data_IF_381588008159
#
_entry.id   IF_381588008159
#
_cell.length_a   1.000
_cell.length_b   1.000
_cell.length_c   1.000
_cell.angle_alpha   90.00
_cell.angle_beta   90.00
_cell.angle_gamma   90.00
#
_symmetry.space_group_name_H-M   'P 1'
#
loop_
_entity.id
_entity.type
_entity.pdbx_description
1 polymer ?
#
# COMPACT_ATOMS: atom_id res chain seq x y z
N UNK A 1 13.10 -15.78 7.47
CA UNK A 1 12.01 -14.47 7.71
C UNK A 1 12.82 -13.15 6.92
N UNK A 2 13.92 -13.17 6.79
CA UNK A 2 14.76 -11.67 5.98
C UNK A 2 14.33 -11.81 4.70
N UNK A 3 14.24 -12.66 3.87
CA UNK A 3 13.64 -12.97 2.24
C UNK A 3 12.29 -12.50 2.57
N UNK A 4 11.24 -12.65 3.56
CA UNK A 4 9.74 -12.19 3.29
C UNK A 4 9.89 -10.38 3.77
N UNK A 5 10.88 -10.23 4.81
CA UNK A 5 10.80 -9.21 4.76
C UNK A 5 11.59 -7.73 3.75
N UNK A 6 12.78 -8.24 3.22
CA UNK A 6 13.23 -7.68 1.83
C UNK A 6 12.10 -7.70 1.17
N UNK A 7 11.12 -8.49 1.03
CA UNK A 7 10.68 -8.37 -0.34
C UNK A 7 9.02 -7.65 -0.02
N UNK A 8 8.99 -7.75 1.24
CA UNK A 8 7.86 -6.56 1.75
C UNK A 8 8.33 -4.92 1.68
N UNK A 9 9.86 -5.10 1.80
CA UNK A 9 10.35 -3.85 1.63
C UNK A 9 10.40 -3.30 0.33
N UNK A 10 10.32 -3.91 -0.54
CA UNK A 10 10.53 -4.11 -2.14
C UNK A 10 9.24 -3.53 -2.71
N UNK A 11 7.99 -4.09 -2.11
CA UNK A 11 6.73 -3.90 -2.23
C UNK A 11 6.68 -2.37 -1.45
N UNK A 12 6.84 -2.01 -0.41
CA UNK A 12 6.58 -0.60 0.21
C UNK A 12 7.24 0.47 -0.40
N UNK A 13 8.27 0.36 -0.92
CA UNK A 13 9.01 1.04 -1.75
C UNK A 13 8.42 1.43 -3.35
N UNK A 14 7.95 0.63 -3.98
CA UNK A 14 7.87 0.66 -5.12
C UNK A 14 6.08 0.22 -5.17
N UNK A 15 5.38 -0.42 -4.46
CA UNK A 15 3.45 -0.39 -4.98
C UNK A 15 2.95 0.49 -4.02
N UNK A 16 3.15 0.64 -2.91
CA UNK A 16 2.41 1.25 -1.86
C UNK A 16 2.40 2.64 -2.15
N UNK A 17 3.78 2.94 -2.77
CA UNK A 17 3.03 4.55 -3.00
C UNK A 17 1.93 4.87 -4.36
N UNK A 18 1.74 3.89 -5.48
CA UNK A 18 1.18 3.93 -6.67
C UNK A 18 -0.26 3.73 -6.15
N UNK A 19 -0.38 2.47 -4.86
CA UNK A 19 -1.65 2.80 -4.66
C UNK A 19 -2.28 3.62 -3.71
N UNK A 20 -1.47 3.92 -3.06
CA UNK A 20 -1.91 4.95 -2.17
C UNK A 20 -2.09 6.63 -2.94
N UNK A 21 -1.42 6.87 -3.81
CA UNK A 21 -1.86 7.82 -4.95
C UNK A 21 -2.88 7.67 -5.97
N UNK A 22 -3.23 6.43 -6.52
CA UNK A 22 -4.49 5.51 -6.77
C UNK A 22 -5.57 6.36 -6.17
N UNK A 23 -5.98 5.77 -4.52
CA UNK A 23 -6.55 5.78 -3.85
C UNK A 23 -6.87 7.43 -3.74
N UNK A 24 -5.73 7.93 -3.79
CA UNK A 24 -6.06 9.74 -3.27
C UNK A 24 -6.91 10.61 -4.67
N UNK A 25 -6.16 9.87 -5.83
CA UNK A 25 -6.52 10.25 -7.92
C UNK A 25 -8.17 10.22 -7.76
N UNK A 26 -8.87 8.61 -7.26
CA UNK A 26 -10.05 8.40 -7.34
C UNK A 26 -11.11 8.89 -6.14
N UNK A 27 -10.33 9.09 -5.11
CA UNK A 27 -11.50 10.09 -3.90
C UNK A 27 -11.25 11.26 -4.07
N UNK A 28 -10.59 12.17 -5.26
CA UNK A 28 -10.28 13.45 -5.44
C UNK A 28 -11.42 13.82 -7.23
N UNK A 29 -11.34 12.49 -7.76
CA UNK A 29 -11.94 12.55 -8.92
C UNK A 29 -11.32 13.34 -9.87
N UNK A 30 -9.89 12.90 -10.12
CA UNK A 30 -8.62 13.35 -10.95
C UNK A 30 -8.63 12.60 -11.62
N UNK A 31 -8.36 13.26 -13.08
CA UNK A 31 -8.11 11.97 -14.85
C UNK A 31 -6.33 11.69 -14.50
N UNK A 32 -6.15 11.96 -13.61
CA UNK A 32 -4.75 11.17 -13.43
C UNK A 32 -4.02 10.75 -11.98
N UNK A 33 -3.57 9.83 -12.03
CA UNK A 33 -2.58 9.44 -10.54
C UNK A 33 -1.20 9.83 -10.73
N UNK A 34 -0.59 10.62 -9.71
CA UNK A 34 0.94 11.00 -9.53
C UNK A 34 1.25 10.58 -9.02
N UNK A 35 2.49 9.68 -8.73
CA UNK A 35 3.35 9.61 -7.47
C UNK A 35 4.73 9.68 -7.89
N UNK A 36 5.49 9.42 -6.91
CA UNK A 36 7.21 9.19 -7.26
C UNK A 36 7.65 7.79 -6.60
N UNK A 37 7.83 6.79 -7.96
CA UNK A 37 8.92 5.89 -7.13
C UNK A 37 10.73 5.43 -7.69
N UNK A 38 10.79 5.23 -6.61
CA UNK A 38 12.29 5.33 -6.17
C UNK A 38 13.21 6.57 -7.20
N UNK A 39 12.61 7.70 -6.52
CA UNK A 39 12.83 9.43 -7.59
C UNK A 39 12.51 9.19 -8.57
N UNK A 40 11.69 8.56 -9.29
CA UNK A 40 11.43 8.50 -10.85
C UNK A 40 9.25 8.95 -10.99
N UNK A 41 9.39 10.03 -11.64
CA UNK A 41 7.90 10.50 -11.87
C UNK A 41 7.05 9.02 -12.46
N UNK A 42 5.55 8.32 -11.53
CA UNK A 42 5.13 7.44 -12.02
C UNK A 42 3.66 8.62 -12.51
N UNK A 43 3.09 8.11 -13.65
CA UNK A 43 1.78 8.63 -14.27
C UNK A 43 1.00 7.21 -14.85
N UNK A 44 -0.09 7.39 -14.23
CA UNK A 44 -1.44 6.36 -14.68
C UNK A 44 -2.73 7.19 -14.81
N UNK A 45 -3.83 6.20 -15.45
CA UNK A 45 -5.39 6.68 -15.51
C UNK A 45 -5.38 6.13 -13.73
N UNK A 46 -6.32 6.68 -13.19
CA UNK A 46 -6.99 5.95 -11.83
C UNK A 46 -7.58 4.86 -12.27
N UNK A 47 -7.19 3.58 -11.03
CA UNK A 47 -7.63 2.36 -11.35
C UNK A 47 -8.30 1.75 -10.46
N UNK A 48 -9.79 1.95 -10.61
CA UNK A 48 -10.77 1.26 -9.59
C UNK A 48 -10.15 0.46 -8.74
N UNK A 49 -10.16 -0.62 -9.67
CA UNK A 49 -9.59 -1.71 -9.02
C UNK A 49 -8.85 -2.20 -7.79
N UNK A 50 -7.91 -1.68 -8.24
CA UNK A 50 -6.83 -1.31 -7.32
C UNK A 50 -7.15 -0.72 -6.19
N UNK A 51 -8.27 0.64 -6.13
CA UNK A 51 -8.42 1.02 -5.06
C UNK A 51 -9.52 0.06 -4.51
N UNK A 52 -10.29 -0.96 -4.87
CA UNK A 52 -10.75 -1.94 -4.08
C UNK A 52 -9.81 -2.75 -3.76
N UNK A 53 -8.81 -3.12 -4.16
CA UNK A 53 -8.24 -4.17 -3.36
C UNK A 53 -7.23 -3.53 -2.17
N UNK A 54 -6.50 -2.46 -2.04
CA UNK A 54 -6.49 -1.29 -1.03
C UNK A 54 -7.80 -1.45 0.21
N UNK A 55 -8.74 -1.26 -0.21
CA UNK A 55 -9.99 -1.29 1.07
C UNK A 55 -9.96 -2.27 1.65
N UNK A 56 -10.01 -3.90 0.46
CA UNK A 56 -10.27 -5.10 0.98
C UNK A 56 -8.83 -5.29 2.09
N UNK A 57 -7.56 -5.39 1.76
CA UNK A 57 -6.26 -5.12 2.72
C UNK A 57 -6.84 -4.68 4.33
N UNK A 58 -7.21 -3.37 4.14
CA UNK A 58 -7.14 -2.31 5.05
C UNK A 58 -8.60 -3.77 6.16
N UNK A 59 -9.89 -3.82 5.11
CA UNK A 59 -10.65 -4.49 5.90
C UNK A 59 -10.50 -5.82 6.49
N UNK A 60 -9.53 -6.50 6.40
CA UNK A 60 -8.69 -7.92 6.74
C UNK A 60 -8.08 -7.34 7.78
N UNK A 61 -6.98 -6.38 7.94
CA UNK A 61 -5.92 -6.04 8.71
C UNK A 61 -7.21 -5.50 10.41
N UNK A 62 -8.26 -5.00 9.59
CA UNK A 62 -9.34 -4.19 10.61
C UNK A 62 -9.50 -5.25 11.66
N UNK A 63 -10.36 -6.68 11.07
CA UNK A 63 -10.51 -7.96 11.25
C UNK A 63 -9.56 -8.69 12.10
N UNK A 64 -8.60 -8.72 12.05
CA UNK A 64 -7.14 -9.01 13.19
C UNK A 64 -8.39 -8.88 14.71
N UNK A 65 -7.57 -9.89 15.16
CA UNK A 65 -7.43 -9.96 16.63
C UNK A 65 -6.42 -8.99 17.73
N UNK A 66 -5.95 -8.88 18.56
CA UNK A 66 -5.32 -7.91 19.33
C UNK A 66 -3.74 -8.97 18.65
N UNK A 67 -3.57 -10.20 19.38
CA UNK A 67 -2.36 -10.94 18.64
C UNK A 67 -1.84 -10.88 17.52
N UNK A 68 -3.12 -11.49 16.51
CA UNK A 68 -2.49 -11.14 14.87
C UNK A 68 -2.50 -10.17 14.40
N UNK A 69 -2.74 -8.80 14.82
CA UNK A 69 -2.68 -7.32 14.28
C UNK A 69 -1.04 -7.11 14.86
N UNK A 70 -0.88 -7.34 16.08
CA UNK A 70 0.86 -7.27 16.38
C UNK A 70 1.92 -7.91 15.76
N UNK A 71 1.58 -8.90 15.41
CA UNK A 71 2.41 -10.08 14.82
C UNK A 71 2.50 -9.39 13.36
N UNK A 72 1.50 -8.79 12.55
CA UNK A 72 1.67 -8.22 11.51
C UNK A 72 2.16 -6.82 11.15
N UNK A 73 1.83 -6.08 12.31
CA UNK A 73 2.73 -4.40 12.80
C UNK A 73 4.20 -4.78 12.73
N UNK A 74 4.35 -5.62 13.59
CA UNK A 74 5.80 -6.02 13.76
C UNK A 74 6.51 -7.04 12.67
N UNK A 75 5.69 -7.52 11.92
CA UNK A 75 6.23 -7.54 10.16
C UNK A 75 6.45 -6.63 9.65
N UNK A 76 5.68 -5.89 9.37
CA UNK A 76 5.36 -4.53 8.22
C UNK A 76 6.08 -3.75 8.92
N UNK A 77 6.50 -3.51 9.94
CA UNK A 77 7.51 -2.34 10.81
C UNK A 77 8.59 -1.96 9.56
N UNK A 78 9.09 -0.84 9.41
CA UNK A 78 9.99 -0.57 8.04
C UNK A 78 10.17 -0.92 6.96
N UNK A 79 9.62 -1.50 6.72
CA UNK A 79 9.03 -2.51 5.08
C UNK A 79 8.45 -1.58 4.41
N UNK A 80 7.87 0.23 4.68
CA UNK A 80 6.84 1.23 3.93
C UNK A 80 5.65 0.16 3.77
N UNK A 81 4.96 -0.90 4.04
CA UNK A 81 3.59 -1.61 4.15
C UNK A 81 2.99 -0.95 4.93
N UNK A 82 3.28 -0.66 5.75
CA UNK A 82 2.71 -0.10 7.02
C UNK A 82 1.93 1.25 6.65
N UNK A 83 2.61 1.43 5.80
CA UNK A 83 1.66 3.01 5.29
C UNK A 83 0.18 2.67 4.71
N UNK A 84 -0.52 1.56 4.40
CA UNK A 84 -1.27 0.70 3.95
C UNK A 84 -2.32 1.37 4.54
N UNK A 85 -2.00 1.12 6.06
CA UNK A 85 -2.94 1.33 7.15
C UNK A 85 -3.30 2.39 7.77
#
# INVERSE_FOLDING_TARGET
METLTSLLAEVGRTYVPVMLANARALDAGADEVEAEVDGEPWVQRPFPYQAKCLQWVRQEYVRLDGADRQFVDRLLAGTGCEALF
#
